data_IF_280870859684
#
_entry.id   IF_280870859684
#
_cell.length_a   1.000
_cell.length_b   1.000
_cell.length_c   1.000
_cell.angle_alpha   90.00
_cell.angle_beta   90.00
_cell.angle_gamma   90.00
#
_symmetry.space_group_name_H-M   'P 1'
#
loop_
_entity.id
_entity.type
_entity.pdbx_description
1 polymer ?
#
# COMPACT_ATOMS: atom_id res chain seq x y z
N UNK A 1 -34.90 37.86 51.31
CA UNK A 1 -34.85 37.35 53.14
C UNK A 1 -34.27 35.77 53.01
N UNK A 2 -33.96 35.38 53.53
CA UNK A 2 -32.40 34.49 53.45
C UNK A 2 -32.28 33.43 54.21
N UNK A 3 -31.87 31.97 53.91
CA UNK A 3 -31.55 30.79 54.46
C UNK A 3 -31.43 29.78 53.53
N UNK A 4 -29.99 28.89 54.10
CA UNK A 4 -28.85 29.10 54.96
C UNK A 4 -28.34 27.79 54.62
N UNK A 5 -26.91 27.80 54.47
CA UNK A 5 -26.12 26.67 53.64
C UNK A 5 -26.10 25.95 55.28
N UNK A 6 -26.11 24.63 54.85
CA UNK A 6 -24.85 23.97 55.80
C UNK A 6 -23.94 22.83 54.87
N UNK A 7 -22.65 23.17 54.76
CA UNK A 7 -22.10 22.16 54.44
C UNK A 7 -21.50 20.95 55.31
N UNK A 8 -21.92 19.56 54.80
CA UNK A 8 -21.01 18.33 55.49
C UNK A 8 -20.02 17.66 54.85
N UNK A 9 -19.06 17.33 55.60
CA UNK A 9 -17.80 16.96 55.21
C UNK A 9 -18.00 15.76 55.23
N UNK A 10 -17.11 14.39 54.43
CA UNK A 10 -17.29 12.94 54.42
C UNK A 10 -16.38 13.00 55.51
N UNK A 11 -16.46 11.70 56.16
CA UNK A 11 -15.25 11.32 57.22
C UNK A 11 -14.14 10.22 56.93
N UNK A 12 -12.96 10.60 56.78
CA UNK A 12 -12.70 8.99 57.25
C UNK A 12 -11.60 7.97 56.16
N UNK A 13 -10.21 8.47 56.48
CA UNK A 13 -9.23 7.66 55.85
C UNK A 13 -9.15 6.09 56.20
N UNK A 14 -9.63 5.13 55.47
CA UNK A 14 -8.73 3.56 55.92
C UNK A 14 -7.72 3.48 55.02
N UNK A 15 -6.62 3.40 55.93
CA UNK A 15 -5.21 3.24 54.88
C UNK A 15 -5.37 1.41 55.22
N UNK A 16 -4.90 0.67 53.95
CA UNK A 16 -4.73 -0.07 53.47
C UNK A 16 -3.50 -0.74 53.58
N UNK A 17 -2.98 -1.36 54.56
CA UNK A 17 -1.89 -2.22 54.06
C UNK A 17 -1.07 -2.89 52.80
N UNK A 18 -0.24 -2.81 52.48
CA UNK A 18 0.01 -2.89 51.54
C UNK A 18 1.58 -4.12 52.37
N UNK A 19 0.58 -5.49 51.67
CA UNK A 19 1.45 -6.94 51.81
C UNK A 19 2.34 -7.27 50.52
N UNK A 20 3.44 -6.84 50.72
CA UNK A 20 4.79 -7.00 49.69
C UNK A 20 4.93 -8.51 49.33
N UNK A 21 4.32 -8.98 48.42
CA UNK A 21 4.31 -10.75 47.92
C UNK A 21 5.77 -10.12 46.72
N UNK A 22 6.30 -11.61 47.70
CA UNK A 22 7.49 -11.72 46.90
C UNK A 22 6.96 -12.78 45.47
N UNK A 23 7.35 -11.70 44.28
CA UNK A 23 7.29 -12.24 42.99
C UNK A 23 8.99 -12.90 42.42
N UNK A 24 8.36 -14.22 42.34
CA UNK A 24 9.37 -15.21 42.03
C UNK A 24 9.63 -14.85 40.59
N UNK A 25 10.73 -14.30 39.88
CA UNK A 25 11.40 -13.88 38.68
C UNK A 25 11.46 -15.27 38.04
N UNK A 26 10.84 -15.82 37.08
CA UNK A 26 10.74 -16.61 36.20
C UNK A 26 11.86 -16.33 35.21
N UNK A 27 12.52 -16.91 35.16
CA UNK A 27 13.77 -16.71 33.77
C UNK A 27 13.36 -17.50 33.06
N UNK A 28 12.76 -17.10 31.94
CA UNK A 28 12.34 -18.06 30.86
C UNK A 28 13.98 -17.93 30.33
N UNK A 29 14.85 -18.70 30.00
CA UNK A 29 15.61 -19.18 29.27
C UNK A 29 15.26 -19.87 28.22
N UNK A 30 14.67 -19.15 26.94
CA UNK A 30 14.21 -19.88 25.94
C UNK A 30 15.26 -19.24 24.76
N UNK A 31 16.03 -20.26 24.34
CA UNK A 31 17.06 -19.89 23.35
C UNK A 31 16.20 -20.05 22.23
N UNK A 32 15.37 -18.84 21.97
CA UNK A 32 14.71 -18.49 20.81
C UNK A 32 15.84 -18.01 18.98
N UNK A 33 15.81 -18.95 18.37
CA UNK A 33 16.33 -18.77 17.19
C UNK A 33 15.60 -17.79 16.92
N UNK A 34 16.48 -16.32 16.88
CA UNK A 34 15.93 -15.43 16.09
C UNK A 34 15.92 -15.73 14.52
N UNK A 35 14.42 -16.03 13.78
CA UNK A 35 13.81 -16.14 12.36
C UNK A 35 14.63 -15.13 12.35
N UNK A 36 15.64 -15.42 11.01
CA UNK A 36 15.93 -14.02 10.33
C UNK A 36 14.93 -13.28 9.54
N UNK A 37 14.40 -12.62 9.66
CA UNK A 37 12.96 -11.99 9.06
C UNK A 37 13.85 -11.91 7.67
N UNK A 38 13.26 -12.37 6.74
CA UNK A 38 13.69 -12.11 5.11
C UNK A 38 13.30 -10.60 4.94
N UNK A 39 14.24 -9.94 4.55
CA UNK A 39 14.02 -8.37 4.22
C UNK A 39 12.98 -9.12 3.19
N UNK A 40 12.02 -8.05 2.71
CA UNK A 40 11.20 -7.72 1.38
C UNK A 40 11.91 -7.08 0.40
N UNK A 41 11.54 -8.06 -0.72
CA UNK A 41 12.20 -7.71 -2.22
C UNK A 41 11.23 -6.54 -2.44
N UNK A 42 11.93 -5.18 -2.67
CA UNK A 42 10.41 -4.54 -3.51
C UNK A 42 11.53 -3.65 -4.57
N UNK A 43 10.68 -4.26 -5.98
CA UNK A 43 10.72 -4.18 -7.33
C UNK A 43 10.58 -2.46 -7.58
N UNK A 44 10.90 -1.36 -7.82
CA UNK A 44 10.01 0.24 -8.26
C UNK A 44 10.55 -0.01 -9.82
N UNK A 45 8.96 0.10 -10.31
CA UNK A 45 8.99 0.08 -11.30
C UNK A 45 8.44 1.34 -12.17
N UNK A 46 9.52 2.11 -13.10
CA UNK A 46 9.05 3.56 -13.63
C UNK A 46 9.04 3.34 -15.16
N UNK A 47 8.03 3.84 -15.94
CA UNK A 47 7.97 3.98 -17.63
C UNK A 47 8.77 5.37 -18.04
N UNK A 48 9.46 6.12 -16.70
CA UNK A 48 10.66 7.29 -16.82
C UNK A 48 10.54 7.43 -18.41
N UNK A 49 9.45 8.48 -18.34
CA UNK A 49 9.42 9.30 -19.23
C UNK A 49 9.80 10.42 -19.67
N UNK A 50 8.59 11.32 -18.42
CA UNK A 50 8.53 12.40 -18.21
C UNK A 50 9.95 13.03 -17.91
N UNK A 51 10.52 12.06 -16.95
CA UNK A 51 11.46 12.66 -16.53
C UNK A 51 13.05 12.79 -17.34
N UNK A 52 12.79 12.36 -18.76
CA UNK A 52 13.89 12.19 -19.34
C UNK A 52 13.45 13.28 -20.72
N UNK A 53 12.22 13.60 -20.54
CA UNK A 53 12.20 14.31 -21.61
C UNK A 53 11.64 16.09 -21.38
N UNK A 54 11.22 16.13 -19.97
CA UNK A 54 10.45 17.53 -19.41
C UNK A 54 11.86 17.95 -18.30
N UNK A 55 12.14 18.60 -18.83
CA UNK A 55 13.60 19.46 -17.75
C UNK A 55 13.06 19.79 -16.51
N UNK A 56 11.56 20.06 -16.44
CA UNK A 56 11.04 20.82 -15.27
C UNK A 56 10.82 19.60 -14.33
N UNK A 57 10.27 18.68 -14.97
CA UNK A 57 10.20 17.37 -14.42
C UNK A 57 11.46 16.55 -13.40
N UNK A 58 12.52 16.62 -14.46
CA UNK A 58 13.86 16.07 -14.25
C UNK A 58 14.17 16.83 -13.02
N UNK A 59 13.93 18.41 -12.94
CA UNK A 59 14.67 19.04 -11.75
C UNK A 59 13.37 18.51 -10.78
N UNK A 60 11.94 18.01 -10.52
CA UNK A 60 12.07 17.50 -9.54
C UNK A 60 12.35 15.86 -9.12
N UNK A 61 12.46 15.21 -9.58
CA UNK A 61 12.76 13.91 -9.59
C UNK A 61 14.04 13.96 -10.66
N UNK A 62 15.13 14.26 -10.46
CA UNK A 62 16.77 14.46 -11.18
C UNK A 62 16.98 12.48 -11.44
N UNK A 63 16.77 11.88 -10.79
CA UNK A 63 16.66 9.92 -10.39
C UNK A 63 15.71 9.34 -11.37
N UNK A 64 14.52 10.04 -11.31
CA UNK A 64 13.28 9.76 -11.53
C UNK A 64 12.50 9.38 -10.65
N UNK A 65 11.67 8.94 -10.88
CA UNK A 65 10.10 8.81 -9.22
C UNK A 65 10.97 7.63 -8.81
N UNK A 66 11.08 6.05 -9.80
CA UNK A 66 11.74 5.28 -9.17
C UNK A 66 12.61 5.03 -8.21
N UNK A 67 13.61 6.16 -8.26
CA UNK A 67 14.91 6.23 -7.72
C UNK A 67 14.52 6.73 -6.41
N UNK A 68 13.66 7.87 -6.28
CA UNK A 68 13.35 8.33 -5.20
C UNK A 68 12.00 7.45 -3.98
N UNK A 69 11.27 6.77 -4.59
CA UNK A 69 10.44 5.60 -4.45
C UNK A 69 11.39 4.81 -3.31
N UNK A 70 12.42 4.33 -4.48
CA UNK A 70 13.10 3.05 -3.93
C UNK A 70 14.30 3.90 -2.51
N UNK A 71 14.38 4.71 -2.91
CA UNK A 71 15.57 5.59 -1.62
C UNK A 71 14.68 5.68 -0.17
N UNK A 72 13.83 6.08 -0.13
CA UNK A 72 13.10 6.18 1.12
C UNK A 72 12.67 4.69 1.48
N UNK A 73 12.42 3.62 1.00
CA UNK A 73 11.99 2.23 0.91
C UNK A 73 12.88 1.70 1.30
N UNK A 74 14.78 1.70 0.54
CA UNK A 74 15.70 1.46 1.62
C UNK A 74 16.38 2.04 2.63
N UNK A 75 15.60 3.00 3.40
CA UNK A 75 16.06 3.66 4.95
C UNK A 75 14.93 2.08 5.75
N UNK A 76 14.19 1.54 5.33
CA UNK A 76 13.87 0.31 6.09
C UNK A 76 14.61 -0.83 6.63
N UNK A 77 14.70 -1.08 7.98
CA UNK A 77 15.52 -2.07 7.85
C UNK A 77 14.81 -3.52 7.22
N UNK A 78 13.66 -3.90 7.20
CA UNK A 78 13.27 -5.14 6.73
C UNK A 78 13.02 -5.18 5.20
N UNK A 79 13.51 -3.56 4.37
CA UNK A 79 12.98 -3.72 2.63
C UNK A 79 14.58 -3.83 2.31
N UNK A 80 14.36 -4.77 1.38
CA UNK A 80 15.52 -4.24 0.05
C UNK A 80 15.15 -3.78 -1.39
N UNK A 81 15.12 -2.89 -1.97
CA UNK A 81 15.00 -2.30 -3.36
C UNK A 81 15.77 -2.11 -4.50
N UNK A 82 14.97 -2.67 -5.64
CA UNK A 82 15.88 -2.73 -6.55
C UNK A 82 14.74 -1.59 -7.93
N UNK A 83 15.13 -1.04 -8.61
CA UNK A 83 14.46 -0.30 -9.55
C UNK A 83 14.50 -0.64 -11.01
N UNK A 84 13.38 -0.85 -11.62
CA UNK A 84 13.60 -0.95 -13.24
C UNK A 84 12.63 -0.05 -14.38
N UNK A 85 13.05 -0.21 -15.50
CA UNK A 85 11.80 1.31 -16.49
C UNK A 85 11.66 0.47 -17.95
N UNK A 86 10.78 1.36 -18.40
CA UNK A 86 10.11 0.71 -19.70
C UNK A 86 11.25 0.21 -20.49
N UNK A 87 11.95 0.93 -21.06
CA UNK A 87 13.32 0.87 -21.98
C UNK A 87 14.15 -0.18 -21.24
N UNK A 88 14.32 -0.73 -20.17
CA UNK A 88 15.55 -2.35 -20.13
C UNK A 88 14.83 -3.27 -20.61
N UNK A 89 15.47 -4.17 -20.82
CA UNK A 89 15.17 -5.57 -21.16
C UNK A 89 13.96 -5.90 -20.70
N UNK A 90 12.85 -6.69 -21.18
CA UNK A 90 11.84 -6.95 -21.21
C UNK A 90 11.04 -6.02 -19.91
N UNK A 91 11.36 -4.75 -20.08
CA UNK A 91 11.01 -3.45 -19.19
C UNK A 91 11.77 -3.59 -17.60
N UNK A 92 12.34 -4.37 -18.02
CA UNK A 92 13.65 -4.84 -16.26
C UNK A 92 13.05 -5.78 -15.51
N UNK A 93 11.97 -6.20 -16.07
CA UNK A 93 11.18 -7.13 -15.61
C UNK A 93 10.86 -8.85 -15.69
N UNK A 94 11.87 -9.03 -16.02
CA UNK A 94 12.72 -10.68 -16.00
C UNK A 94 12.26 -11.29 -15.35
N UNK A 95 12.15 -12.92 -15.96
CA UNK A 95 11.67 -14.25 -15.06
C UNK A 95 12.38 -13.82 -14.03
N UNK A 96 13.70 -13.43 -13.65
CA UNK A 96 14.67 -13.63 -12.55
C UNK A 96 14.40 -12.40 -11.69
N UNK A 97 13.93 -11.64 -12.29
CA UNK A 97 13.88 -10.36 -11.34
C UNK A 97 12.70 -10.86 -10.64
N UNK A 98 11.34 -10.85 -11.72
CA UNK A 98 10.25 -11.31 -11.06
C UNK A 98 10.13 -12.25 -10.07
N UNK A 99 10.65 -13.42 -9.94
CA UNK A 99 10.74 -14.19 -9.17
C UNK A 99 11.61 -14.10 -7.69
N UNK A 100 12.34 -12.84 -7.67
CA UNK A 100 13.14 -12.56 -6.40
C UNK A 100 11.95 -11.00 -5.76
N UNK A 101 10.92 -10.63 -6.96
CA UNK A 101 10.27 -10.04 -6.22
C UNK A 101 9.24 -10.63 -5.38
N UNK A 102 8.99 -9.56 -3.83
CA UNK A 102 8.13 -9.69 -3.28
C UNK A 102 6.74 -8.84 -3.31
N UNK A 103 7.33 -7.21 -3.94
CA UNK A 103 6.44 -6.47 -3.64
C UNK A 103 7.06 -5.41 -4.86
N UNK A 104 5.84 -5.58 -6.32
CA UNK A 104 6.08 -4.46 -7.33
C UNK A 104 5.72 -2.99 -6.70
N UNK A 105 6.08 -2.30 -6.82
CA UNK A 105 5.67 -0.65 -6.98
C UNK A 105 5.51 -0.50 -8.40
N UNK A 106 4.32 -0.04 -8.97
CA UNK A 106 4.33 0.30 -10.24
C UNK A 106 3.57 1.83 -10.36
N UNK A 107 4.48 2.45 -10.59
CA UNK A 107 4.32 4.12 -11.80
C UNK A 107 4.23 4.13 -13.36
N UNK A 108 3.01 4.71 -13.86
CA UNK A 108 3.34 5.01 -15.28
C UNK A 108 2.41 5.88 -15.03
N UNK A 109 2.64 7.06 -16.35
CA UNK A 109 1.27 7.72 -16.48
C UNK A 109 1.18 7.52 -18.21
N UNK A 110 2.05 8.02 -19.13
CA UNK A 110 1.76 8.16 -20.74
C UNK A 110 1.49 7.23 -21.53
N UNK A 111 2.63 6.16 -21.19
CA UNK A 111 3.94 5.06 -22.31
C UNK A 111 2.85 3.64 -21.79
N UNK A 112 1.55 3.71 -21.22
CA UNK A 112 1.27 2.46 -20.62
C UNK A 112 0.76 1.48 -21.88
N UNK A 113 0.61 1.86 -23.37
CA UNK A 113 0.57 0.74 -24.52
C UNK A 113 1.73 0.20 -24.61
N UNK A 114 2.75 0.92 -24.33
CA UNK A 114 4.54 0.51 -24.97
C UNK A 114 4.82 -0.99 -23.75
N UNK A 115 3.89 -1.10 -22.72
CA UNK A 115 4.25 -2.11 -22.04
C UNK A 115 3.88 -3.46 -22.62
N UNK A 116 5.01 -4.61 -22.81
CA UNK A 116 4.44 -5.62 -24.19
C UNK A 116 3.66 -6.34 -23.20
N UNK A 117 2.89 -7.30 -23.57
CA UNK A 117 1.22 -8.13 -23.79
C UNK A 117 2.22 -9.06 -22.44
N UNK A 118 3.28 -10.01 -22.86
CA UNK A 118 3.87 -10.74 -22.10
C UNK A 118 4.72 -10.20 -20.93
N UNK A 119 5.11 -9.37 -20.66
CA UNK A 119 5.62 -8.66 -19.28
C UNK A 119 4.42 -8.57 -18.68
N UNK A 120 3.16 -8.04 -19.19
CA UNK A 120 2.14 -8.08 -18.12
C UNK A 120 1.35 -9.14 -17.73
N UNK A 121 1.31 -10.63 -19.16
CA UNK A 121 1.05 -11.82 -17.96
C UNK A 121 2.14 -12.55 -17.51
N UNK A 122 3.24 -12.13 -17.09
CA UNK A 122 4.36 -12.69 -16.02
C UNK A 122 4.36 -11.80 -14.57
N UNK A 123 3.91 -10.21 -15.00
CA UNK A 123 3.22 -9.71 -13.77
C UNK A 123 1.93 -10.14 -13.52
N UNK A 124 1.15 -10.65 -13.55
CA UNK A 124 -0.45 -10.90 -13.21
C UNK A 124 -0.40 -11.95 -12.69
N UNK A 125 0.40 -13.24 -13.61
CA UNK A 125 0.77 -14.58 -12.86
C UNK A 125 1.50 -14.39 -11.55
N UNK A 126 2.42 -13.59 -11.07
CA UNK A 126 2.98 -13.42 -10.00
C UNK A 126 2.20 -12.73 -8.77
N UNK A 127 1.44 -12.02 -9.39
CA UNK A 127 0.58 -11.15 -8.38
C UNK A 127 -0.45 -12.18 -7.95
N UNK A 128 -0.48 -13.14 -8.76
CA UNK A 128 -1.95 -14.35 -8.68
C UNK A 128 -1.16 -15.38 -7.46
N UNK A 129 0.23 -15.91 -7.85
CA UNK A 129 0.89 -16.54 -7.29
C UNK A 129 1.52 -16.08 -5.50
N UNK A 130 1.43 -14.42 -5.30
CA UNK A 130 0.91 -14.10 -4.30
C UNK A 130 1.86 -12.70 -3.96
N UNK A 131 2.68 -12.28 -4.85
CA UNK A 131 3.58 -11.11 -5.11
C UNK A 131 2.52 -10.15 -4.75
N UNK A 132 2.55 -8.90 -4.14
CA UNK A 132 2.09 -7.74 -3.79
C UNK A 132 2.62 -6.61 -5.38
N UNK A 133 1.09 -6.17 -5.25
CA UNK A 133 1.29 -4.95 -6.30
C UNK A 133 0.54 -3.69 -5.94
N UNK A 134 1.49 -2.69 -5.98
CA UNK A 134 1.57 -1.21 -5.11
C UNK A 134 1.03 -0.51 -6.83
N UNK A 135 -0.10 -0.19 -7.06
CA UNK A 135 -0.31 1.10 -8.55
C UNK A 135 -0.14 2.45 -7.76
N UNK A 136 0.59 3.10 -8.60
CA UNK A 136 0.67 4.47 -8.04
C UNK A 136 0.07 5.71 -8.83
N UNK A 137 -0.60 6.57 -8.50
CA UNK A 137 -1.44 7.81 -9.86
C UNK A 137 -1.83 7.23 -11.07
N UNK A 138 -1.46 7.78 -12.07
CA UNK A 138 -1.88 7.30 -13.34
C UNK A 138 -1.44 5.79 -13.97
N UNK A 139 -1.17 5.48 -13.12
CA UNK A 139 -0.89 3.52 -13.03
C UNK A 139 -2.14 2.74 -13.15
N UNK A 140 -3.49 3.56 -12.95
CA UNK A 140 -4.62 2.63 -12.68
C UNK A 140 -4.92 2.81 -14.07
N UNK A 141 -4.57 3.28 -15.25
CA UNK A 141 -4.52 2.91 -16.60
C UNK A 141 -4.13 2.24 -17.46
N UNK A 142 -2.89 1.31 -15.93
CA UNK A 142 -1.96 0.46 -16.59
C UNK A 142 -2.70 -1.04 -17.39
N UNK A 143 -1.91 -1.19 -18.42
CA UNK A 143 -2.75 -2.87 -18.75
C UNK A 143 -2.67 -3.89 -17.75
N UNK A 144 -1.49 -3.85 -17.09
CA UNK A 144 -1.16 -4.63 -15.58
C UNK A 144 -2.65 -4.57 -14.82
N UNK A 145 -3.13 -3.15 -14.10
CA UNK A 145 -4.45 -2.85 -13.24
C UNK A 145 -5.64 -3.40 -14.10
N UNK A 146 -5.87 -2.49 -14.91
CA UNK A 146 -7.07 -3.01 -15.97
C UNK A 146 -7.04 -4.55 -16.20
N UNK A 147 -6.23 -5.42 -16.03
CA UNK A 147 -6.26 -6.69 -16.29
C UNK A 147 -6.34 -7.69 -15.18
N UNK A 148 -6.19 -6.97 -13.74
CA UNK A 148 -6.37 -7.48 -12.38
C UNK A 148 -7.49 -7.25 -12.36
N UNK A 149 -8.21 -5.92 -12.60
CA UNK A 149 -9.31 -5.76 -11.77
C UNK A 149 -10.62 -5.76 -13.08
N UNK A 150 -9.89 -6.19 -14.53
CA UNK A 150 -11.61 -6.60 -14.88
C UNK A 150 -12.46 -6.04 -15.42
N UNK A 151 -11.79 -4.60 -15.34
CA UNK A 151 -12.56 -3.13 -15.75
C UNK A 151 -11.51 -2.16 -16.44
N UNK A 152 -12.37 -1.19 -17.04
CA UNK A 152 -11.83 0.34 -18.20
C UNK A 152 -11.12 0.85 -16.93
N UNK A 153 -10.58 0.39 -16.22
CA UNK A 153 -9.33 1.70 -14.86
C UNK A 153 -9.17 2.74 -15.51
N UNK A 154 -9.31 3.09 -16.60
CA UNK A 154 -8.11 4.26 -17.50
C UNK A 154 -9.60 5.07 -17.64
N UNK A 155 -10.70 5.21 -17.24
CA UNK A 155 -12.17 5.83 -17.61
C UNK A 155 -12.06 6.84 -15.90
N UNK A 156 -11.63 7.86 -16.06
CA UNK A 156 -11.82 9.00 -14.91
C UNK A 156 -12.34 9.97 -15.41
N UNK A 157 -12.56 11.03 -14.37
CA UNK A 157 -12.57 12.57 -14.54
C UNK A 157 -11.24 13.12 -14.04
N UNK A 158 -10.30 13.84 -14.53
CA UNK A 158 -9.32 14.80 -14.24
C UNK A 158 -9.22 16.14 -14.57
N UNK A 159 -7.71 16.66 -13.72
CA UNK A 159 -7.95 18.24 -14.30
C UNK A 159 -7.08 18.43 -14.11
N UNK A 160 -5.28 18.97 -14.39
CA UNK A 160 -4.52 18.98 -14.10
C UNK A 160 -4.02 20.72 -14.02
N UNK A 161 -4.02 21.00 -12.77
CA UNK A 161 -4.57 22.67 -12.29
C UNK A 161 -3.86 22.76 -11.38
N UNK A 162 -2.75 21.74 -10.62
CA UNK A 162 -1.67 22.14 -9.35
C UNK A 162 -2.81 22.43 -8.18
N UNK A 163 -3.75 21.89 -7.70
CA UNK A 163 -5.07 21.51 -6.73
C UNK A 163 -4.59 21.13 -5.30
N UNK A 164 -4.79 21.55 -4.17
CA UNK A 164 -5.19 21.23 -3.28
C UNK A 164 -5.61 19.73 -2.96
N UNK A 165 -5.17 18.66 -2.53
CA UNK A 165 -5.74 17.59 -2.27
C UNK A 165 -5.92 17.74 -0.74
N UNK A 166 -6.89 16.44 -0.14
CA UNK A 166 -6.90 16.21 1.05
C UNK A 166 -7.29 15.01 1.03
N UNK A 167 -6.46 14.40 1.52
CA UNK A 167 -6.82 12.62 1.69
C UNK A 167 -7.90 12.72 2.81
N UNK A 168 -8.70 11.61 3.10
CA UNK A 168 -9.18 11.20 4.69
C UNK A 168 -8.90 9.73 4.55
N UNK A 169 -8.15 9.47 5.78
CA UNK A 169 -8.15 8.44 6.44
C UNK A 169 -10.12 7.96 6.58
N UNK A 170 -10.11 6.48 6.30
CA UNK A 170 -11.54 6.59 6.30
C UNK A 170 -11.69 4.79 7.05
N UNK A 171 -10.55 4.22 6.80
CA UNK A 171 -10.36 2.91 7.61
C UNK A 171 -9.26 2.84 8.42
N UNK A 172 -9.05 3.56 9.45
CA UNK A 172 -7.77 4.03 10.44
C UNK A 172 -7.55 2.52 10.84
N UNK A 173 -8.35 1.35 11.27
CA UNK A 173 -7.85 -0.02 11.59
C UNK A 173 -6.73 -0.61 10.59
N UNK A 174 -7.14 -0.45 9.38
CA UNK A 174 -6.48 -0.84 8.41
C UNK A 174 -4.54 -0.72 8.37
N UNK A 175 -3.78 -2.05 8.67
CA UNK A 175 -2.77 -1.83 8.49
C UNK A 175 -2.03 -0.63 7.51
N UNK A 176 -2.38 -0.38 6.56
CA UNK A 176 -1.46 1.39 5.49
C UNK A 176 -1.92 2.28 6.44
N UNK A 177 -3.03 2.31 7.34
CA UNK A 177 -3.29 3.49 8.19
C UNK A 177 -1.85 3.78 9.14
N UNK A 178 -1.30 2.94 9.35
CA UNK A 178 -0.37 2.84 11.07
C UNK A 178 0.77 4.08 10.71
N UNK A 179 0.44 4.95 12.02
CA UNK A 179 1.19 6.36 12.53
C UNK A 179 0.65 7.76 11.17
N UNK A 180 -0.73 7.37 10.82
CA UNK A 180 -1.28 8.45 10.02
C UNK A 180 -2.00 9.15 10.71
N UNK A 181 -2.12 10.53 10.65
CA UNK A 181 -3.19 11.32 11.07
C UNK A 181 -4.56 10.98 10.37
N UNK A 182 -6.24 11.93 11.19
CA UNK A 182 -7.08 11.15 10.43
C UNK A 182 -7.38 11.84 9.07
N UNK A 183 -6.65 13.04 8.45
CA UNK A 183 -6.33 13.35 7.20
C UNK A 183 -4.66 14.14 7.30
N UNK A 184 -4.53 13.85 5.82
CA UNK A 184 -3.50 15.04 5.51
C UNK A 184 -3.50 15.40 4.02
N UNK A 185 -2.95 16.58 3.80
CA UNK A 185 -3.29 17.77 2.62
C UNK A 185 -1.87 17.43 1.97
N UNK A 186 -1.91 17.40 0.70
CA UNK A 186 -1.18 17.39 -0.17
C UNK A 186 -1.14 19.21 -1.15
N UNK A 187 -0.10 19.86 -0.94
CA UNK A 187 -0.61 21.66 -1.32
C UNK A 187 -0.89 21.10 -2.61
N UNK A 188 0.10 20.34 -4.01
CA UNK A 188 -0.38 20.63 -5.13
C UNK A 188 -0.48 19.69 -5.82
N UNK A 189 -1.63 18.81 -6.76
CA UNK A 189 -1.51 17.90 -7.17
C UNK A 189 -2.79 17.67 -8.50
N UNK A 190 -2.44 16.78 -9.51
CA UNK A 190 -3.83 16.47 -10.27
C UNK A 190 -5.01 16.09 -9.76
N UNK A 191 -5.76 16.70 -10.03
CA UNK A 191 -7.59 16.58 -9.44
C UNK A 191 -7.75 15.09 -10.06
N UNK A 192 -8.40 14.05 -9.72
CA UNK A 192 -9.12 13.03 -10.18
C UNK A 192 -10.44 12.91 -9.21
N UNK A 193 -11.37 12.60 -10.32
CA UNK A 193 -13.02 12.67 -9.68
C UNK A 193 -13.62 11.47 -10.18
N UNK A 194 -14.61 10.83 -9.17
CA UNK A 194 -15.33 10.19 -9.52
C UNK A 194 -16.41 10.18 -10.74
N UNK A 195 -16.84 9.17 -11.53
CA UNK A 195 -16.81 7.90 -11.28
C UNK A 195 -15.50 7.10 -11.89
N UNK A 196 -14.58 6.36 -11.21
CA UNK A 196 -13.88 5.43 -11.34
C UNK A 196 -13.56 4.27 -11.90
N UNK A 197 -13.89 3.58 -12.51
CA UNK A 197 -14.41 2.06 -12.94
C UNK A 197 -13.65 0.85 -12.91
N UNK A 198 -13.59 0.71 -11.39
CA UNK A 198 -13.10 -0.69 -10.89
C UNK A 198 -14.11 -0.77 -10.02
N UNK A 199 -14.03 -2.29 -9.60
CA UNK A 199 -14.52 -3.36 -8.80
C UNK A 199 -14.67 -2.90 -8.09
N UNK A 200 -15.37 -3.01 -6.81
CA UNK A 200 -15.74 -2.79 -5.28
C UNK A 200 -14.35 -3.04 -4.31
N UNK A 201 -13.79 -2.47 -3.94
CA UNK A 201 -12.33 -3.08 -3.04
C UNK A 201 -13.20 -3.65 -2.02
N UNK A 202 -11.83 -4.41 -1.38
CA UNK A 202 -12.46 -5.29 -0.38
C UNK A 202 -12.06 -4.67 0.97
N UNK A 203 -11.04 -3.44 0.48
CA UNK A 203 -10.86 -2.29 2.05
C UNK A 203 -10.98 -0.75 1.02
N UNK A 204 -11.76 0.61 1.37
CA UNK A 204 -10.91 1.60 1.23
C UNK A 204 -10.55 1.91 2.37
N UNK A 205 -9.43 2.12 2.42
CA UNK A 205 -8.40 3.36 3.20
C UNK A 205 -8.13 4.82 3.56
N UNK A 206 -8.53 5.36 1.94
CA UNK A 206 -8.36 6.74 1.91
C UNK A 206 -9.50 7.62 0.68
N UNK A 207 -9.85 8.24 1.03
CA UNK A 207 -11.05 9.29 -0.09
C UNK A 207 -10.03 10.43 0.16
N UNK A 208 -9.80 10.97 -1.05
CA UNK A 208 -9.80 12.20 -1.31
C UNK A 208 -11.02 13.15 -1.43
N UNK A 209 -10.38 14.36 -1.46
CA UNK A 209 -11.11 15.89 -1.69
C UNK A 209 -10.03 16.65 -2.09
N UNK A 210 -10.54 17.50 -3.61
CA UNK A 210 -10.09 18.19 -3.67
C UNK A 210 -10.43 19.92 -3.86
N UNK A 211 -10.06 20.75 -3.98
CA UNK A 211 -10.20 22.49 -3.92
C UNK A 211 -11.46 22.66 -4.52
N UNK A 212 -11.25 21.71 -5.98
CA UNK A 212 -12.60 22.19 -6.82
C UNK A 212 -14.45 21.54 -6.64
N UNK A 213 -14.24 20.80 -5.16
CA UNK A 213 -15.00 20.05 -4.70
C UNK A 213 -15.56 18.55 -5.16
N UNK A 214 -14.41 18.31 -5.91
CA UNK A 214 -14.42 16.63 -6.31
C UNK A 214 -13.84 15.69 -5.91
N UNK A 215 -14.42 14.73 -5.33
CA UNK A 215 -13.96 13.11 -4.45
C UNK A 215 -13.44 12.07 -5.20
N UNK A 216 -12.75 11.08 -4.67
CA UNK A 216 -12.24 9.95 -5.44
C UNK A 216 -11.86 9.55 -4.50
N UNK A 217 -11.85 7.95 -4.80
CA UNK A 217 -11.73 6.84 -3.96
C UNK A 217 -10.29 6.42 -3.93
N UNK A 218 -9.22 7.18 -3.43
CA UNK A 218 -7.47 7.37 -3.52
C UNK A 218 -6.50 5.88 -3.10
N UNK A 219 -7.10 5.20 -1.92
CA UNK A 219 -6.58 4.40 -1.39
C UNK A 219 -7.65 2.97 -1.60
N UNK A 220 -7.01 1.84 -2.62
CA UNK A 220 -8.38 1.13 -2.61
C UNK A 220 -7.63 0.18 -2.33
N UNK A 221 -7.88 -1.47 -1.81
CA UNK A 221 -7.19 -2.54 -1.65
C UNK A 221 -8.05 -4.00 -1.85
N UNK A 222 -7.36 -4.77 -2.52
CA UNK A 222 -7.66 -5.80 -3.53
C UNK A 222 -6.94 -7.00 -2.78
N UNK A 223 -7.76 -8.31 -2.94
CA UNK A 223 -7.23 -9.57 -2.98
C UNK A 223 -7.47 -10.22 -4.81
N UNK A 224 -6.36 -10.64 -5.11
CA UNK A 224 -6.67 -11.76 -6.45
C UNK A 224 -5.82 -12.56 -6.20
N UNK A 225 -6.63 -13.96 -5.67
CA UNK A 225 -5.65 -15.29 -5.61
C UNK A 225 -5.22 -15.11 -4.50
N UNK A 226 -3.61 -15.21 -4.36
CA UNK A 226 -2.95 -15.01 -3.09
C UNK A 226 -2.08 -13.71 -3.34
N UNK A 227 -2.36 -13.08 -4.04
CA UNK A 227 -2.08 -11.43 -4.00
C UNK A 227 -2.33 -10.47 -3.76
N UNK A 228 -2.30 -9.40 -3.22
CA UNK A 228 -2.73 -8.42 -2.76
C UNK A 228 -2.24 -7.02 -3.40
N UNK A 229 -3.13 -6.29 -3.83
CA UNK A 229 -3.00 -4.83 -4.70
C UNK A 229 -3.74 -3.94 -3.84
N UNK A 230 -2.62 -2.72 -3.78
CA UNK A 230 -3.57 -1.22 -3.45
C UNK A 230 -2.80 -0.37 -4.27
N UNK A 231 -4.23 0.36 -4.80
CA UNK A 231 -3.80 1.55 -5.69
C UNK A 231 -3.73 3.01 -4.66
N UNK A 232 -2.84 3.82 -5.04
CA UNK A 232 -2.65 4.66 -4.13
C UNK A 232 -2.97 6.24 -5.14
N UNK A 233 -4.10 6.99 -5.45
CA UNK A 233 -3.45 7.95 -6.03
C UNK A 233 -2.86 9.35 -6.47
N UNK A 234 -2.25 9.98 -5.18
CA UNK A 234 -1.15 10.89 -5.24
C UNK A 234 -0.30 10.75 -5.79
N UNK A 235 0.67 11.37 -6.43
CA UNK A 235 1.96 11.33 -7.07
C UNK A 235 2.12 11.60 -8.85
N UNK A 236 1.64 12.91 -8.99
CA UNK A 236 1.91 13.20 -10.31
C UNK A 236 3.42 13.55 -10.45
N UNK A 237 3.78 13.57 -11.30
CA UNK A 237 5.40 13.81 -11.74
C UNK A 237 5.75 15.37 -11.87
N UNK A 238 4.90 16.25 -11.96
CA UNK A 238 5.19 17.65 -11.89
C UNK A 238 5.38 18.23 -10.37
N UNK A 239 4.64 17.59 -9.44
CA UNK A 239 4.77 17.89 -7.66
C UNK A 239 5.81 16.91 -6.75
N UNK A 240 6.43 17.53 -5.82
CA UNK A 240 7.45 16.55 -4.91
C UNK A 240 6.56 15.95 -4.08
N UNK A 241 5.22 15.12 -4.94
CA UNK A 241 4.38 13.86 -3.38
C UNK A 241 5.40 12.79 -2.96
N UNK A 242 6.10 12.43 -3.69
CA UNK A 242 7.14 11.73 -3.18
C UNK A 242 7.96 11.78 -1.93
N UNK A 243 7.80 13.14 -2.17
CA UNK A 243 9.00 13.99 -0.48
C UNK A 243 8.00 13.81 0.59
N UNK A 244 6.97 14.07 0.52
CA UNK A 244 5.73 14.34 1.84
C UNK A 244 5.61 13.08 2.72
N UNK A 245 6.08 13.26 3.94
CA UNK A 245 6.30 12.14 5.18
C UNK A 245 5.11 11.20 4.88
N UNK A 246 4.01 11.67 4.83
CA UNK A 246 2.41 11.07 4.73
C UNK A 246 2.51 10.03 3.78
N UNK A 247 2.35 10.34 2.63
CA UNK A 247 2.94 9.49 1.46
C UNK A 247 3.58 8.95 1.24
N UNK A 248 4.94 8.90 1.84
CA UNK A 248 6.18 7.82 2.41
C UNK A 248 5.62 6.95 2.96
N UNK A 249 5.09 7.26 4.30
CA UNK A 249 4.27 6.45 5.55
C UNK A 249 3.26 5.26 4.78
N UNK A 250 2.29 6.21 4.17
CA UNK A 250 1.26 5.05 2.92
C UNK A 250 1.62 4.01 2.24
N UNK A 251 3.08 4.38 1.55
CA UNK A 251 3.95 3.59 0.59
C UNK A 251 4.71 2.69 1.06
N UNK A 252 5.11 2.77 2.19
CA UNK A 252 6.00 1.54 3.73
C UNK A 252 4.95 1.10 4.14
N UNK A 253 4.01 1.40 4.64
CA UNK A 253 2.66 0.44 5.41
C UNK A 253 2.41 -0.02 4.07
N UNK A 254 1.74 0.13 2.62
CA UNK A 254 1.54 -0.58 1.76
C UNK A 254 2.29 -1.71 1.42
N UNK A 255 3.76 -1.52 1.23
CA UNK A 255 4.67 -2.85 1.10
C UNK A 255 4.48 -3.86 2.30
N UNK A 256 4.60 -3.03 3.21
CA UNK A 256 4.26 -4.18 4.13
C UNK A 256 2.93 -4.98 4.26
N UNK A 257 2.08 -4.34 4.18
CA UNK A 257 0.58 -5.02 3.72
C UNK A 257 0.71 -5.80 2.77
N UNK A 258 1.53 -5.58 1.45
CA UNK A 258 1.31 -6.38 0.30
C UNK A 258 2.00 -7.43 0.08
N UNK A 259 3.38 -7.62 1.13
CA UNK A 259 4.48 -8.40 1.28
C UNK A 259 3.56 -9.86 1.24
N UNK A 260 4.41 -10.79 0.50
CA UNK A 260 3.41 -12.42 0.87
C UNK A 260 3.67 -12.88 2.07
N UNK A 261 2.47 -13.32 2.12
CA UNK A 261 2.19 -14.26 4.03
C UNK A 261 2.39 -15.93 3.16
N UNK A 262 2.89 -16.19 4.39
CA UNK A 262 2.67 -18.15 4.81
C UNK A 262 1.60 -18.07 4.46
N UNK A 263 1.03 -18.93 3.54
CA UNK A 263 0.23 -19.75 3.76
C UNK A 263 -0.17 -21.01 3.20
N UNK A 264 -1.41 -22.13 4.00
CA UNK A 264 -1.35 -23.09 3.60
C UNK A 264 -1.20 -23.53 1.73
N UNK A 265 -0.44 -24.59 1.28
CA UNK A 265 -0.57 -24.88 -0.10
C UNK A 265 -2.36 -25.33 -0.48
N UNK A 266 -2.53 -24.50 -1.51
CA UNK A 266 -4.13 -25.04 -1.49
C UNK A 266 -4.16 -26.50 -2.73
N UNK A 267 -4.52 -27.38 -2.48
CA UNK A 267 -4.36 -28.63 -3.21
C UNK A 267 -5.47 -28.03 -4.41
N UNK A 268 -5.65 -28.49 -5.67
CA UNK A 268 -6.65 -28.67 -6.35
C UNK A 268 -6.82 -29.77 -7.27
N UNK A 269 -7.79 -29.63 -7.91
CA UNK A 269 -7.67 -31.20 -9.03
C UNK A 269 -8.73 -32.30 -8.12
N UNK A 270 -8.25 -33.60 -8.63
CA UNK A 270 -8.46 -34.83 -8.14
C UNK A 270 -8.19 -35.36 -6.96
N UNK A 271 -8.60 -34.74 -5.53
CA UNK A 271 -8.14 -35.27 -4.48
C UNK A 271 -9.05 -36.95 -3.94
N UNK A 272 -8.28 -37.62 -3.33
CA UNK A 272 -8.61 -38.39 -1.74
C UNK A 272 -9.54 -37.85 -1.15
N UNK A 273 -10.59 -39.06 -0.89
CA UNK A 273 -11.62 -37.96 0.20
C UNK A 273 -10.28 -38.12 1.67
N UNK A 274 -11.04 -37.32 2.14
CA UNK A 274 -10.61 -37.09 3.83
C UNK A 274 -10.98 -38.24 4.96
N UNK A 275 -12.48 -38.74 4.26
CA UNK A 275 -12.72 -39.65 5.14
C UNK A 275 -13.45 -40.68 4.33
N UNK A 276 -13.84 -41.90 5.11
CA UNK A 276 -14.83 -42.86 4.37
C UNK A 276 -15.53 -42.36 3.75
N UNK A 277 -15.98 -42.80 2.35
CA UNK A 277 -16.88 -42.37 1.65
C UNK A 277 -18.20 -43.56 1.60
N UNK A 278 -19.67 -43.32 2.19
CA UNK A 278 -20.38 -43.97 2.56
C UNK A 278 -20.56 -44.26 0.89
N UNK A 279 -21.22 -45.25 0.60
CA UNK A 279 -21.40 -46.30 -0.29
C UNK A 279 -22.73 -45.06 -1.25
N UNK A 280 -23.16 -44.81 -2.43
CA UNK A 280 -24.12 -44.07 -2.82
C UNK A 280 -25.32 -45.08 -3.25
N UNK A 281 -26.82 -45.49 -2.61
CA UNK A 281 -27.41 -45.62 -2.50
C UNK A 281 -27.78 -46.36 -3.68
#
# INVERSE_FOLDING_TARGET
MPGGSQSESPPGNHAWRTTIGFLARIEFRGKGSIMSCKNIQVTVWNEFRHEVHDAAIAAVYPEGIHSAIAAFLSEQDDMETTTATLDMPEHGLTDDVLAKTDVLVWWGHMAHGEVSDAVVDKVQKRVLDGMGLIVLHSGHASKIFGKLMGTITGRLKWREAGEKERLWLVEPGHPIAEGLPEYFEIPHEEMYGEHFDIPAPDALVFISWFTGGEVFRSGCCWKRAKGRIFYFRPGHESFPTYMQKEVRQVIINAVRWAAPRSSSDIVYGNVQPLEKLEPFP
#
